data_IF_667438963565
#
_entry.id   IF_667438963565
#
_cell.length_a   1.000
_cell.length_b   1.000
_cell.length_c   1.000
_cell.angle_alpha   90.00
_cell.angle_beta   90.00
_cell.angle_gamma   90.00
#
_symmetry.space_group_name_H-M   'P 1'
#
loop_
_entity.id
_entity.type
_entity.pdbx_description
1 polymer ?
#
# COMPACT_ATOMS: atom_id res chain seq x y z
N UNK A 1 20.49 9.20 -5.81
CA UNK A 1 20.11 8.42 -4.76
C UNK A 1 19.39 7.38 -5.67
N UNK A 2 20.02 6.10 -5.34
CA UNK A 2 19.58 4.64 -5.49
C UNK A 2 18.35 3.99 -5.07
N UNK A 3 16.75 3.88 -5.64
CA UNK A 3 16.35 3.31 -5.11
C UNK A 3 16.40 1.60 -4.86
N UNK A 4 16.22 0.98 -3.80
CA UNK A 4 15.78 -0.13 -3.48
C UNK A 4 15.23 -1.38 -4.10
N UNK A 5 15.68 -2.09 -5.35
CA UNK A 5 14.60 -3.03 -5.78
C UNK A 5 14.36 -4.04 -5.08
N UNK A 6 13.09 -4.12 -5.44
CA UNK A 6 12.65 -5.33 -4.31
C UNK A 6 11.15 -6.36 -4.92
N UNK A 7 11.58 -7.75 -4.57
CA UNK A 7 10.43 -8.27 -5.25
C UNK A 7 9.03 -8.41 -4.37
N UNK A 8 8.21 -8.69 -5.34
CA UNK A 8 6.87 -9.16 -4.29
C UNK A 8 7.26 -9.98 -3.04
N UNK A 9 7.97 -11.48 -3.46
CA UNK A 9 8.30 -12.22 -2.02
C UNK A 9 8.98 -12.01 -1.27
N UNK A 10 9.86 -10.84 -1.84
CA UNK A 10 10.53 -9.96 -0.58
C UNK A 10 9.53 -9.29 0.52
N UNK A 11 8.78 -8.64 -0.45
CA UNK A 11 7.53 -7.55 0.43
C UNK A 11 6.68 -8.20 1.28
N UNK A 12 6.52 -9.32 1.09
CA UNK A 12 5.90 -10.02 1.85
C UNK A 12 6.55 -10.45 2.64
N UNK A 13 8.06 -10.90 2.79
CA UNK A 13 8.38 -11.81 4.15
C UNK A 13 8.68 -10.07 5.03
N UNK A 14 9.23 -9.36 4.37
CA UNK A 14 9.68 -8.10 4.99
C UNK A 14 8.24 -7.53 6.16
N UNK A 15 7.61 -7.71 5.22
CA UNK A 15 6.07 -7.14 6.13
C UNK A 15 5.57 -8.14 6.78
N UNK A 16 5.70 -9.51 7.00
CA UNK A 16 5.61 -10.63 7.78
C UNK A 16 6.73 -10.23 9.10
N UNK A 17 7.96 -10.03 8.62
CA UNK A 17 8.80 -9.68 9.83
C UNK A 17 8.67 -8.67 10.15
N UNK A 18 7.41 -8.22 10.24
CA UNK A 18 7.50 -6.47 10.73
C UNK A 18 7.47 -5.43 10.38
N UNK A 19 8.65 -5.23 9.12
CA UNK A 19 8.80 -4.08 8.75
C UNK A 19 7.55 -3.29 7.75
N UNK A 20 7.33 -2.47 8.09
CA UNK A 20 5.97 -1.73 7.64
C UNK A 20 6.68 -0.11 6.88
N UNK A 21 7.98 0.46 6.53
CA UNK A 21 8.17 1.44 5.70
C UNK A 21 8.97 0.26 4.19
N UNK A 22 8.06 1.28 3.01
CA UNK A 22 8.80 0.63 1.93
C UNK A 22 8.90 2.30 0.93
N UNK A 23 8.93 3.11 1.97
CA UNK A 23 9.44 4.45 1.04
C UNK A 23 10.33 4.59 -0.23
N UNK A 24 10.30 5.15 -0.80
CA UNK A 24 11.10 4.59 -2.06
C UNK A 24 11.55 3.55 -2.52
N UNK A 25 11.23 2.69 -2.36
CA UNK A 25 11.74 1.31 -2.52
C UNK A 25 10.52 1.12 -4.47
N UNK A 26 11.48 0.10 -4.93
CA UNK A 26 11.12 0.23 -6.06
C UNK A 26 10.79 -1.78 -6.66
N UNK A 27 9.41 -1.83 -6.34
CA UNK A 27 9.16 -3.09 -6.07
C UNK A 27 8.37 -3.87 -7.98
N UNK A 28 9.34 -4.30 -8.07
CA UNK A 28 9.20 -5.38 -9.59
C UNK A 28 7.88 -6.83 -9.67
N UNK A 29 7.20 -6.12 -9.85
CA UNK A 29 5.69 -7.55 -9.92
C UNK A 29 4.64 -6.76 -9.33
N UNK A 30 3.70 -7.21 -9.36
CA UNK A 30 1.91 -7.29 -8.65
C UNK A 30 2.34 -7.45 -6.94
N UNK A 31 1.78 -6.39 -6.31
CA UNK A 31 1.60 -6.53 -4.77
C UNK A 31 0.04 -6.76 -4.45
N UNK A 32 -0.67 -8.11 -4.08
CA UNK A 32 -1.79 -8.51 -3.45
C UNK A 32 -1.88 -9.08 -2.35
N UNK A 33 -2.30 -8.18 -1.41
CA UNK A 33 -2.80 -8.97 0.16
C UNK A 33 -4.06 -8.60 0.35
N UNK A 34 -4.50 -10.08 0.72
CA UNK A 34 -6.41 -10.28 1.04
C UNK A 34 -6.35 -10.65 2.31
N UNK A 35 -7.40 -10.42 2.78
CA UNK A 35 -7.90 -11.67 4.29
C UNK A 35 -6.58 -11.86 5.40
N UNK A 36 -6.30 -10.13 5.66
CA UNK A 36 -4.74 -10.15 6.83
C UNK A 36 -5.32 -9.14 7.37
N UNK A 37 -4.83 -9.25 8.49
CA UNK A 37 -4.80 -8.39 10.07
C UNK A 37 -3.27 -7.67 10.12
N UNK A 38 -3.23 -7.00 9.76
CA UNK A 38 -1.61 -6.11 9.93
C UNK A 38 -1.71 -5.05 10.62
N UNK A 39 -1.23 -5.21 12.04
CA UNK A 39 -1.16 -4.65 13.09
C UNK A 39 -0.24 -3.17 13.20
N UNK A 40 0.31 -3.50 11.97
CA UNK A 40 1.60 -1.98 11.80
C UNK A 40 0.64 -1.23 10.81
N UNK A 41 1.57 0.30 10.07
CA UNK A 41 1.30 0.66 9.34
C UNK A 41 1.21 0.22 8.00
N UNK A 42 1.48 0.21 6.81
CA UNK A 42 2.43 0.36 5.93
C UNK A 42 2.42 1.83 5.03
N UNK A 43 3.72 2.22 4.51
CA UNK A 43 4.35 2.93 4.53
C UNK A 43 4.81 2.99 3.02
N UNK A 44 4.44 3.49 1.54
CA UNK A 44 4.83 3.28 0.60
C UNK A 44 4.82 4.70 -0.02
N UNK A 45 5.50 5.76 0.36
CA UNK A 45 5.46 6.74 0.48
C UNK A 45 6.76 7.10 -1.00
N UNK A 46 6.51 7.75 -1.89
CA UNK A 46 7.26 7.76 -3.50
C UNK A 46 7.73 6.36 -3.67
N UNK A 47 6.84 5.72 -3.76
CA UNK A 47 7.79 4.12 -3.91
C UNK A 47 6.99 3.62 -5.13
N UNK A 48 7.56 2.71 -5.91
CA UNK A 48 7.01 2.86 -7.24
C UNK A 48 6.75 1.49 -7.61
N UNK A 49 5.58 0.86 -7.42
CA UNK A 49 5.15 -0.57 -8.26
C UNK A 49 4.71 -0.65 -9.48
N UNK A 50 5.83 -1.99 -9.92
CA UNK A 50 5.36 -2.01 -12.20
C UNK A 50 4.72 -2.71 -12.12
N UNK A 51 4.02 -3.43 -10.90
CA UNK A 51 2.82 -4.51 -11.44
C UNK A 51 0.94 -3.31 -10.94
N UNK A 52 0.51 -4.30 -10.48
CA UNK A 52 -1.01 -3.46 -9.94
C UNK A 52 -0.38 -3.65 -8.49
N UNK A 53 -1.16 -3.09 -7.48
CA UNK A 53 -0.90 -2.51 -6.11
C UNK A 53 -3.02 -3.24 -5.59
N UNK A 54 -2.71 -3.93 -4.74
CA UNK A 54 -3.87 -4.82 -4.19
C UNK A 54 -4.74 -5.21 -2.86
N UNK A 55 -5.21 -4.54 -2.20
CA UNK A 55 -5.48 -4.65 -1.25
C UNK A 55 -6.95 -4.72 -1.34
N UNK A 56 -7.10 -6.33 -0.12
CA UNK A 56 -8.71 -6.33 0.17
C UNK A 56 -8.95 -7.10 1.33
N UNK A 57 -10.12 -7.02 1.83
CA UNK A 57 -10.54 -7.64 2.80
C UNK A 57 -9.36 -7.58 4.65
N UNK A 58 -8.84 -6.20 3.99
CA UNK A 58 -7.36 -6.16 4.92
C UNK A 58 -7.93 -5.13 5.85
N UNK A 59 -7.63 -5.72 7.45
CA UNK A 59 -7.39 -4.98 8.99
C UNK A 59 -6.34 -4.18 9.21
N UNK A 60 -5.61 -2.95 9.13
CA UNK A 60 -4.51 -1.91 8.98
C UNK A 60 -4.71 -1.51 10.35
N UNK A 61 -4.25 -1.90 11.34
CA UNK A 61 -4.25 -1.10 12.66
C UNK A 61 -3.52 0.66 12.62
N UNK A 62 -2.82 0.68 11.71
CA UNK A 62 -1.48 1.69 11.28
C UNK A 62 -2.55 2.55 10.50
N UNK A 63 -1.38 3.02 9.81
CA UNK A 63 -1.35 4.28 8.45
C UNK A 63 -1.59 3.22 7.37
N UNK A 64 -2.15 3.71 6.43
CA UNK A 64 -1.73 3.30 4.80
C UNK A 64 -1.63 4.51 4.01
N UNK A 65 -0.41 4.79 3.95
CA UNK A 65 0.19 5.79 3.46
C UNK A 65 0.78 5.74 1.74
N UNK A 66 0.61 5.89 0.39
CA UNK A 66 0.53 5.49 -0.71
C UNK A 66 1.31 6.97 -1.31
N UNK A 67 1.18 8.28 -0.13
CA UNK A 67 1.21 9.89 -0.75
C UNK A 67 2.97 9.53 -2.07
N UNK A 68 2.37 9.78 -2.81
CA UNK A 68 3.34 10.54 -3.81
C UNK A 68 3.83 9.04 -4.72
N UNK A 69 3.54 7.80 -4.05
CA UNK A 69 3.20 6.26 -4.53
C UNK A 69 3.36 6.59 -6.42
N UNK A 70 3.74 5.87 -7.65
CA UNK A 70 3.70 5.53 -9.04
C UNK A 70 3.35 3.51 -9.26
N UNK A 71 2.18 3.32 -8.99
CA UNK A 71 1.44 2.44 -9.67
C UNK A 71 1.52 1.95 -11.35
N UNK A 72 1.91 1.25 -11.98
CA UNK A 72 2.34 1.26 -13.42
C UNK A 72 0.76 0.43 -13.86
N UNK A 73 0.22 -0.54 -12.71
CA UNK A 73 -0.31 -0.77 -13.05
C UNK A 73 -2.03 -0.87 -12.39
N UNK A 74 -2.82 -1.17 -12.13
CA UNK A 74 -4.29 -0.88 -11.52
C UNK A 74 -3.67 -0.27 -9.68
N UNK A 75 -4.56 0.09 -9.22
CA UNK A 75 -4.68 0.31 -7.77
C UNK A 75 -6.23 0.15 -7.27
N UNK A 76 -5.96 -1.30 -6.34
CA UNK A 76 -7.50 -1.59 -6.12
C UNK A 76 -7.58 -1.74 -4.49
N UNK A 77 -7.96 -0.90 -3.89
CA UNK A 77 -8.52 -1.32 -2.25
C UNK A 77 -10.18 -1.38 -2.39
N UNK A 78 -10.76 -2.41 -1.92
CA UNK A 78 -11.64 -2.96 -1.32
C UNK A 78 -12.06 -3.56 -0.48
N UNK A 79 -13.32 -3.25 0.27
CA UNK A 79 -13.69 -4.14 1.83
C UNK A 79 -12.08 -3.82 2.79
N UNK A 80 -12.28 -2.90 3.21
CA UNK A 80 -10.18 -2.20 3.85
C UNK A 80 -10.45 -1.56 5.04
N UNK A 81 -10.47 -2.49 6.01
CA UNK A 81 -10.52 -1.35 7.36
C UNK A 81 -8.82 -0.60 8.08
N UNK A 82 -8.69 0.55 7.90
CA UNK A 82 -7.63 0.96 8.12
C UNK A 82 -8.16 2.09 9.55
N UNK A 83 -7.46 1.59 10.47
CA UNK A 83 -7.77 2.05 12.21
C UNK A 83 -6.92 4.04 12.15
N UNK A 84 -6.23 3.94 11.46
CA UNK A 84 -5.14 5.20 10.88
C UNK A 84 -5.34 5.94 9.86
N UNK A 85 -4.75 7.11 9.25
CA UNK A 85 -4.70 7.56 8.47
C UNK A 85 -4.58 6.86 7.22
N UNK A 86 -5.39 7.07 6.23
CA UNK A 86 -5.36 6.55 4.31
C UNK A 86 -5.01 7.76 3.99
N UNK A 87 -4.20 7.70 3.08
CA UNK A 87 -3.48 8.53 2.08
C UNK A 87 -3.15 8.04 1.10
N UNK A 88 -3.57 8.94 -0.08
CA UNK A 88 -3.00 8.67 -1.73
C UNK A 88 -2.53 10.12 -2.25
N UNK A 89 -2.19 11.01 -1.56
CA UNK A 89 -2.03 11.99 -1.99
C UNK A 89 -0.76 11.97 -2.89
N UNK A 90 -0.97 12.75 -3.89
CA UNK A 90 0.09 12.77 -5.43
C UNK A 90 0.28 11.56 -5.88
N UNK A 91 -0.40 10.45 -5.47
CA UNK A 91 -0.46 8.77 -6.07
C UNK A 91 -0.80 8.95 -7.83
N UNK A 92 0.48 8.22 -8.33
CA UNK A 92 -0.26 8.22 -9.99
C UNK A 92 -0.17 6.83 -10.30
N UNK A 93 -1.36 6.70 -10.07
CA UNK A 93 -1.69 4.88 -11.31
C UNK A 93 -2.43 5.05 -12.92
N UNK A 94 -1.72 4.43 -13.43
CA UNK A 94 -1.64 4.72 -15.00
C UNK A 94 -2.59 3.45 -15.23
N UNK A 95 -3.23 2.00 -14.63
CA UNK A 95 -4.46 1.40 -14.91
C UNK A 95 -5.66 2.22 -14.19
N UNK A 96 -6.27 1.12 -13.64
CA UNK A 96 -7.97 1.50 -12.80
C UNK A 96 -7.63 1.69 -11.11
N UNK A 97 -8.02 2.61 -11.19
CA UNK A 97 -8.18 2.99 -9.48
C UNK A 97 -9.48 2.71 -9.13
N UNK A 98 -9.68 1.75 -8.31
CA UNK A 98 -11.03 1.26 -7.86
C UNK A 98 -10.44 1.48 -6.66
N UNK A 99 -11.86 1.78 -5.16
CA UNK A 99 -11.24 2.24 -3.93
C UNK A 99 -12.78 2.14 -3.56
N UNK A 100 -13.25 1.04 -2.82
CA UNK A 100 -14.25 0.79 -2.24
C UNK A 100 -14.56 0.10 -1.06
N UNK A 101 -15.63 0.86 -0.18
CA UNK A 101 -15.59 0.33 1.27
C UNK A 101 -14.79 0.04 2.27
N UNK A 102 -13.49 0.90 1.64
CA UNK A 102 -12.62 1.62 2.61
C UNK A 102 -12.94 2.45 3.88
N UNK A 103 -13.19 1.86 4.81
CA UNK A 103 -13.24 2.55 6.10
C UNK A 103 -11.75 2.62 6.95
N UNK A 104 -12.17 4.18 7.03
CA UNK A 104 -10.92 5.05 7.58
C UNK A 104 -11.21 5.76 8.74
N UNK A 105 -10.22 6.35 9.49
CA UNK A 105 -10.52 7.45 10.68
C UNK A 105 -10.41 8.70 9.99
N UNK A 106 -11.75 9.26 10.19
CA UNK A 106 -11.43 10.79 9.84
C UNK A 106 -10.66 11.47 11.45
N UNK A 107 -9.67 12.34 10.97
CA UNK A 107 -9.10 12.79 11.69
C UNK A 107 -10.14 14.60 11.41
N UNK A 108 -10.76 14.89 12.83
CA UNK A 108 -10.67 16.09 12.77
C UNK A 108 -9.94 16.83 13.18
N UNK A 109 -9.40 17.59 12.68
CA UNK A 109 -7.95 18.72 13.04
C UNK A 109 -8.21 19.89 13.83
#
# INVERSE_FOLDING_TARGET
MCRKEMTPEKFYEELAAGCSDFTDVIIIGNILLSDRNIKKSIIMVRSRVTGRLGFQSLVITGDLNLSGSRIAGDLLLDNCRVSGKFSVKGARVKGRRHIADVQCKEYED
#
